data_IF_645056512285
#
_entry.id   IF_645056512285
#
_cell.length_a   1.000
_cell.length_b   1.000
_cell.length_c   1.000
_cell.angle_alpha   90.00
_cell.angle_beta   90.00
_cell.angle_gamma   90.00
#
_symmetry.space_group_name_H-M   'P 1'
#
loop_
_entity.id
_entity.type
_entity.pdbx_description
1 polymer ?
#
# COMPACT_ATOMS: atom_id res chain seq x y z
N UNK A 1 -33.01 22.19 -30.16
CA UNK A 1 -33.42 21.00 -29.22
C UNK A 1 -32.43 20.03 -29.18
N UNK A 2 -31.94 19.37 -30.35
CA UNK A 2 -31.22 18.25 -30.17
C UNK A 2 -29.52 18.21 -29.94
N UNK A 3 -28.98 19.27 -30.69
CA UNK A 3 -28.09 20.15 -30.09
C UNK A 3 -27.84 20.36 -28.81
N UNK A 4 -28.85 20.86 -27.96
CA UNK A 4 -28.69 20.80 -26.48
C UNK A 4 -28.47 19.88 -25.96
N UNK A 5 -29.65 18.94 -25.87
CA UNK A 5 -29.62 17.61 -25.59
C UNK A 5 -28.47 16.65 -25.29
N UNK A 6 -27.59 16.40 -27.07
CA UNK A 6 -26.67 16.13 -27.00
C UNK A 6 -25.72 16.74 -25.97
N UNK A 7 -25.22 18.27 -25.71
CA UNK A 7 -24.55 18.69 -25.13
C UNK A 7 -24.63 18.33 -23.55
N UNK A 8 -25.93 18.31 -22.90
CA UNK A 8 -26.11 17.93 -21.80
C UNK A 8 -25.64 16.50 -21.34
N UNK A 9 -26.17 15.28 -22.27
CA UNK A 9 -25.90 14.31 -22.38
C UNK A 9 -24.67 13.78 -22.44
N UNK A 10 -23.74 14.75 -23.32
CA UNK A 10 -22.13 14.38 -23.11
C UNK A 10 -21.56 14.50 -21.92
N UNK A 11 -21.77 15.86 -21.24
CA UNK A 11 -21.33 16.39 -19.83
C UNK A 11 -21.55 15.82 -19.00
N UNK A 12 -22.97 14.96 -19.09
CA UNK A 12 -23.22 14.22 -17.84
C UNK A 12 -22.69 12.79 -17.79
N UNK A 13 -22.31 12.69 -18.96
CA UNK A 13 -21.94 11.02 -19.61
C UNK A 13 -20.35 11.21 -18.84
N UNK A 14 -19.59 12.05 -19.10
CA UNK A 14 -17.99 13.27 -18.83
C UNK A 14 -17.83 12.88 -17.32
N UNK A 15 -18.81 13.57 -16.98
CA UNK A 15 -18.94 14.34 -15.24
C UNK A 15 -19.27 12.83 -14.82
N UNK A 16 -20.05 11.53 -14.92
CA UNK A 16 -20.34 10.61 -14.23
C UNK A 16 -18.76 9.43 -14.69
N UNK A 17 -18.21 9.47 -16.11
CA UNK A 17 -17.11 8.70 -16.04
C UNK A 17 -15.83 9.13 -15.23
N UNK A 18 -15.64 10.13 -14.64
CA UNK A 18 -14.41 10.90 -13.73
C UNK A 18 -14.67 10.75 -12.75
N UNK A 19 -16.22 10.52 -11.77
CA UNK A 19 -16.48 10.62 -10.52
C UNK A 19 -16.26 9.66 -10.02
N UNK A 20 -16.96 8.30 -10.89
CA UNK A 20 -16.65 6.65 -10.53
C UNK A 20 -15.29 6.40 -10.12
N UNK A 21 -14.31 6.81 -10.61
CA UNK A 21 -12.57 6.37 -10.61
C UNK A 21 -11.55 6.92 -9.35
N UNK A 22 -12.77 8.27 -9.42
CA UNK A 22 -11.92 9.48 -7.90
C UNK A 22 -12.61 8.61 -6.84
N UNK A 23 -13.76 8.32 -7.02
CA UNK A 23 -14.49 7.61 -5.59
C UNK A 23 -13.81 5.96 -5.06
N UNK A 24 -13.38 5.62 -6.16
CA UNK A 24 -12.71 4.32 -5.60
C UNK A 24 -11.47 4.49 -5.25
N UNK A 25 -10.20 5.40 -6.00
CA UNK A 25 -9.51 5.94 -5.46
C UNK A 25 -9.98 6.32 -3.88
N UNK A 26 -10.33 7.19 -3.57
CA UNK A 26 -10.99 8.10 -2.29
C UNK A 26 -10.90 7.18 -1.39
N UNK A 27 -12.00 5.64 -1.44
CA UNK A 27 -12.46 4.91 -0.40
C UNK A 27 -10.64 3.71 -0.29
N UNK A 28 -9.84 3.66 -1.25
CA UNK A 28 -8.94 2.79 -0.95
C UNK A 28 -7.69 3.65 -0.27
N UNK A 29 -7.60 4.65 -0.44
CA UNK A 29 -6.55 5.98 0.25
C UNK A 29 -6.80 5.59 1.58
N UNK A 30 -8.14 5.97 1.81
CA UNK A 30 -8.76 5.71 3.48
C UNK A 30 -8.53 4.25 4.10
N UNK A 31 -8.51 3.45 3.45
CA UNK A 31 -8.06 1.96 3.49
C UNK A 31 -6.45 1.50 3.56
N UNK A 32 -5.81 2.38 3.11
CA UNK A 32 -4.57 2.04 3.19
C UNK A 32 -4.30 2.84 4.61
N UNK A 33 -4.35 4.29 4.50
CA UNK A 33 -4.70 4.94 6.13
C UNK A 33 -4.83 5.03 6.76
N UNK A 34 -5.67 3.65 7.20
CA UNK A 34 -6.35 2.42 7.92
C UNK A 34 -4.86 1.10 8.47
N UNK A 35 -4.13 1.08 8.02
CA UNK A 35 -3.33 -0.10 7.37
C UNK A 35 -4.24 -1.06 6.28
N UNK A 36 -4.95 -1.33 6.14
CA UNK A 36 -5.57 -2.27 5.11
C UNK A 36 -4.57 -2.09 3.68
N UNK A 37 -4.33 -3.38 3.23
CA UNK A 37 -3.78 -3.45 2.10
C UNK A 37 -4.75 -3.72 1.02
N UNK A 38 -5.83 -2.68 0.56
CA UNK A 38 -6.70 -2.98 -0.37
C UNK A 38 -5.82 -3.66 -1.80
N UNK A 39 -6.42 -4.32 -2.72
CA UNK A 39 -5.80 -5.03 -4.26
C UNK A 39 -5.94 -3.66 -5.18
N UNK A 40 -4.76 -4.02 -5.95
CA UNK A 40 -4.27 -2.88 -6.90
C UNK A 40 -5.70 -2.18 -7.53
N UNK A 41 -5.84 -0.99 -7.18
CA UNK A 41 -6.82 -0.52 -8.30
C UNK A 41 -6.74 -0.46 -9.42
N UNK A 42 -7.86 -0.83 -10.51
CA UNK A 42 -7.57 -0.66 -12.17
C UNK A 42 -7.95 0.68 -12.64
N UNK A 43 -6.78 0.56 -13.47
CA UNK A 43 -6.17 1.52 -14.47
C UNK A 43 -7.50 1.88 -15.02
N UNK A 44 -8.42 3.03 -15.09
CA UNK A 44 -9.63 3.42 -15.62
C UNK A 44 -9.75 4.83 -15.12
N UNK A 45 -10.11 5.30 -16.55
CA UNK A 45 -10.88 6.57 -17.20
C UNK A 45 -10.00 7.67 -18.13
N UNK A 46 -9.08 9.06 -17.48
CA UNK A 46 -8.38 9.65 -18.52
C UNK A 46 -7.14 9.53 -17.96
N UNK A 47 -6.28 9.72 -18.78
CA UNK A 47 -4.40 9.57 -18.87
C UNK A 47 -3.76 9.99 -17.55
N UNK A 48 -4.80 11.19 -17.48
CA UNK A 48 -4.38 11.62 -15.84
C UNK A 48 -5.11 10.58 -14.69
N UNK A 49 -5.99 10.17 -14.84
CA UNK A 49 -6.28 9.45 -13.58
C UNK A 49 -5.78 8.21 -13.59
N UNK A 50 -5.19 7.37 -14.81
CA UNK A 50 -4.59 6.08 -14.86
C UNK A 50 -3.06 6.31 -14.21
N UNK A 51 -2.67 7.42 -14.72
CA UNK A 51 -1.01 7.85 -14.22
C UNK A 51 -1.45 7.82 -12.28
N UNK A 52 -2.26 9.12 -11.56
CA UNK A 52 -2.45 8.87 -10.57
C UNK A 52 -2.90 7.89 -9.80
N UNK A 53 -3.54 7.03 -10.36
CA UNK A 53 -3.98 5.68 -10.30
C UNK A 53 -2.71 4.45 -9.75
N UNK A 54 -1.64 4.76 -10.93
CA UNK A 54 -0.48 3.84 -10.86
C UNK A 54 0.38 4.21 -10.16
N UNK A 55 0.55 5.37 -9.69
CA UNK A 55 1.58 5.90 -8.67
C UNK A 55 0.95 5.47 -7.12
N UNK A 56 -0.43 5.78 -6.66
CA UNK A 56 -1.21 5.30 -5.61
C UNK A 56 -0.88 3.58 -5.72
N UNK A 57 -0.84 3.01 -6.36
CA UNK A 57 -0.58 1.22 -6.44
C UNK A 57 0.59 1.56 -6.11
N UNK A 58 1.76 1.73 -6.65
CA UNK A 58 3.31 1.85 -5.88
C UNK A 58 3.38 1.89 -5.04
N UNK A 59 2.94 2.99 -4.41
CA UNK A 59 3.05 3.22 -3.07
C UNK A 59 2.65 2.57 -1.93
N UNK A 60 1.03 1.98 -2.18
CA UNK A 60 0.65 0.91 -1.59
C UNK A 60 1.15 -0.32 -1.25
N UNK A 61 1.87 -0.66 -2.53
CA UNK A 61 3.14 -2.03 -2.64
C UNK A 61 4.38 -1.53 -1.67
N UNK A 62 4.53 -0.42 -1.52
CA UNK A 62 5.94 -0.22 -1.55
C UNK A 62 5.49 0.18 0.85
N UNK A 63 4.54 0.55 1.00
CA UNK A 63 3.82 0.33 1.85
C UNK A 63 4.03 -1.65 2.75
N UNK A 64 3.20 -1.79 2.00
CA UNK A 64 3.52 -3.62 2.01
C UNK A 64 4.89 -4.14 2.52
N UNK A 65 4.98 -3.49 1.42
CA UNK A 65 6.83 -4.57 1.59
C UNK A 65 8.13 -3.74 2.65
N UNK A 66 7.64 -2.65 2.91
CA UNK A 66 8.36 -1.92 4.27
C UNK A 66 7.74 -2.83 5.56
N UNK A 67 6.58 -3.00 5.67
CA UNK A 67 5.87 -3.43 7.02
C UNK A 67 6.52 -4.91 6.91
N UNK A 68 6.74 -5.71 5.86
CA UNK A 68 7.54 -7.05 5.23
C UNK A 68 8.79 -6.89 6.32
N UNK A 69 9.37 -6.05 5.40
CA UNK A 69 10.52 -5.84 5.87
C UNK A 69 10.96 -5.67 7.52
N UNK A 70 10.18 -4.79 8.08
CA UNK A 70 10.25 -4.73 9.85
C UNK A 70 9.84 -6.06 10.34
N UNK A 71 8.82 -6.93 9.83
CA UNK A 71 8.58 -8.40 10.43
C UNK A 71 9.98 -9.19 10.14
N UNK A 72 10.77 -9.02 8.92
CA UNK A 72 11.73 -9.73 9.26
C UNK A 72 13.12 -9.44 10.23
N UNK A 73 13.18 -8.01 9.86
CA UNK A 73 14.45 -7.56 10.94
C UNK A 73 13.72 -7.99 12.69
N UNK A 74 12.65 -8.14 13.08
CA UNK A 74 12.58 -8.11 14.28
C UNK A 74 12.39 -9.97 14.45
N UNK A 75 12.15 -10.54 13.43
CA UNK A 75 12.72 -11.89 13.43
C UNK A 75 14.08 -12.32 13.58
N UNK A 76 15.06 -11.83 12.73
CA UNK A 76 16.00 -11.96 12.14
C UNK A 76 17.03 -11.86 13.60
N UNK A 77 16.71 -10.54 13.82
CA UNK A 77 17.41 -10.11 15.57
C UNK A 77 17.09 -11.41 16.60
N UNK A 78 16.29 -11.59 16.98
CA UNK A 78 15.80 -13.05 17.46
C UNK A 78 16.36 -14.41 17.73
N UNK A 79 17.00 -14.65 16.10
CA UNK A 79 17.69 -15.94 15.67
C UNK A 79 19.44 -15.37 15.84
N UNK A 80 19.66 -14.29 15.54
CA UNK A 80 21.18 -13.70 15.96
C UNK A 80 21.62 -13.77 17.44
N UNK A 81 20.51 -13.77 18.38
CA UNK A 81 20.87 -13.33 19.57
C UNK A 81 21.15 -14.94 20.22
N UNK A 82 20.68 -15.86 19.94
CA UNK A 82 20.67 -17.04 20.48
C UNK A 82 22.09 -17.44 20.57
N UNK A 83 22.76 -17.10 19.39
CA UNK A 83 24.19 -17.85 19.64
C UNK A 83 25.15 -16.78 20.68
N UNK A 84 24.80 -15.89 20.47
CA UNK A 84 25.78 -15.33 21.47
C UNK A 84 25.26 -14.95 22.81
N UNK A 85 24.05 -15.18 23.23
CA UNK A 85 24.00 -15.85 24.54
C UNK A 85 23.88 -17.24 24.95
N UNK A 86 24.08 -17.69 24.06
CA UNK A 86 24.35 -19.18 24.70
C UNK A 86 25.97 -19.20 24.92
N UNK A 87 26.54 -18.43 24.55
CA UNK A 87 28.12 -18.51 24.68
C UNK A 87 28.75 -17.25 25.57
N UNK A 88 27.69 -16.27 26.15
CA UNK A 88 27.90 -15.93 27.45
C UNK A 88 27.52 -16.66 28.55
N UNK A 89 26.73 -17.51 28.25
CA UNK A 89 26.14 -18.22 29.18
C UNK A 89 27.16 -19.22 29.59
N UNK A 90 27.27 -20.43 28.50
CA UNK A 90 29.10 -20.57 28.73
C UNK A 90 30.11 -20.73 29.34
N UNK A 91 31.16 -19.29 28.53
CA UNK A 91 31.79 -18.41 29.53
C UNK A 91 31.33 -18.52 31.02
N UNK A 92 30.06 -17.84 31.41
CA UNK A 92 29.74 -17.48 32.74
C UNK A 92 29.83 -18.84 33.92
N UNK A 93 29.22 -20.19 32.85
CA UNK A 93 29.81 -21.70 33.70
C UNK A 93 31.13 -22.53 33.54
N UNK A 94 32.13 -21.58 32.54
CA UNK A 94 33.26 -21.49 32.68
C UNK A 94 34.34 -20.80 33.66
N UNK A 95 33.41 -19.75 33.90
CA UNK A 95 34.82 -19.04 35.12
C UNK A 95 34.83 -19.72 36.56
N UNK A 96 35.90 -20.08 36.84
CA UNK A 96 36.46 -20.44 38.12
C UNK A 96 36.10 -19.22 39.37
N UNK A 97 35.96 -19.57 40.40
CA UNK A 97 35.51 -18.94 41.42
C UNK A 97 36.78 -17.68 41.68
#
# INVERSE_FOLDING_TARGET
>A
MVIGILSVAGGWLFVRRMTRPLSALQKAAIAVGKGEHPAPLREQGSTEMIQVTRAFNRMNQGIKQLENDRNIMTAGISHDLRTPLTRIRLASEMLPE
#
